data_IF_158162471136
#
_entry.id   IF_158162471136
#
_cell.length_a   1.000
_cell.length_b   1.000
_cell.length_c   1.000
_cell.angle_alpha   90.00
_cell.angle_beta   90.00
_cell.angle_gamma   90.00
#
_symmetry.space_group_name_H-M   'P 1'
#
loop_
_entity.id
_entity.type
_entity.pdbx_description
1 polymer ?
#
# COMPACT_ATOMS: atom_id res chain seq x y z
N UNK A 1 -15.64 26.86 -64.87
CA UNK A 1 -15.72 26.99 -63.30
C UNK A 1 -16.22 25.70 -62.64
N UNK A 2 -17.29 24.99 -63.34
CA UNK A 2 -17.27 23.20 -62.78
C UNK A 2 -16.28 22.61 -62.07
N UNK A 3 -14.95 22.48 -63.05
CA UNK A 3 -13.94 21.22 -62.50
C UNK A 3 -13.24 21.80 -61.42
N UNK A 4 -12.82 23.24 -60.99
CA UNK A 4 -11.95 23.61 -60.00
C UNK A 4 -12.93 23.40 -58.62
N UNK A 5 -13.94 23.93 -58.79
CA UNK A 5 -14.75 23.42 -57.80
C UNK A 5 -14.73 22.22 -57.07
N UNK A 6 -14.78 21.50 -58.11
CA UNK A 6 -15.14 19.60 -57.52
C UNK A 6 -13.78 19.49 -57.23
N UNK A 7 -12.55 19.38 -57.54
CA UNK A 7 -11.35 19.26 -57.10
C UNK A 7 -10.38 19.87 -55.80
N UNK A 8 -11.40 20.97 -55.24
CA UNK A 8 -11.17 21.54 -54.15
C UNK A 8 -12.09 20.60 -52.86
N UNK A 9 -13.34 20.31 -53.51
CA UNK A 9 -14.17 19.23 -52.21
C UNK A 9 -13.47 17.68 -52.21
N UNK A 10 -12.68 17.36 -52.87
CA UNK A 10 -12.30 16.08 -53.07
C UNK A 10 -11.48 16.40 -51.66
N UNK A 11 -10.08 17.43 -52.44
CA UNK A 11 -8.98 17.87 -51.49
C UNK A 11 -9.50 17.67 -50.17
N UNK A 12 -10.61 18.96 -49.50
CA UNK A 12 -11.23 19.02 -48.42
C UNK A 12 -11.65 17.85 -47.69
N UNK A 13 -12.46 16.68 -48.40
CA UNK A 13 -12.70 15.74 -47.49
C UNK A 13 -11.59 14.66 -47.67
N UNK A 14 -10.37 14.86 -48.85
CA UNK A 14 -9.49 13.73 -47.78
C UNK A 14 -8.61 13.90 -47.24
N UNK A 15 -8.57 15.69 -46.45
CA UNK A 15 -7.94 16.15 -45.52
C UNK A 15 -8.83 16.08 -44.26
N UNK A 16 -9.91 16.08 -44.04
CA UNK A 16 -11.08 15.54 -42.73
C UNK A 16 -10.52 14.09 -42.26
N UNK A 17 -10.89 13.14 -43.58
CA UNK A 17 -10.59 12.07 -43.87
C UNK A 17 -9.40 11.35 -42.91
N UNK A 18 -8.32 12.37 -43.76
CA UNK A 18 -6.70 12.03 -43.02
C UNK A 18 -6.96 12.29 -41.43
N UNK A 19 -7.18 13.67 -41.07
CA UNK A 19 -7.55 14.08 -39.63
C UNK A 19 -7.84 12.98 -38.55
N UNK A 20 -9.35 12.94 -39.31
CA UNK A 20 -10.32 11.82 -38.38
C UNK A 20 -9.26 10.46 -38.18
N UNK A 21 -8.71 10.29 -39.31
CA UNK A 21 -7.70 9.13 -38.66
C UNK A 21 -6.56 9.21 -38.23
N UNK A 22 -5.87 10.31 -38.31
CA UNK A 22 -5.13 11.08 -37.42
C UNK A 22 -5.43 10.95 -35.68
N UNK A 23 -6.72 11.32 -35.64
CA UNK A 23 -7.34 11.62 -34.65
C UNK A 23 -7.40 10.20 -34.07
N UNK A 24 -8.01 9.27 -34.96
CA UNK A 24 -8.47 7.72 -34.42
C UNK A 24 -7.30 7.03 -33.83
N UNK A 25 -5.96 7.72 -34.83
CA UNK A 25 -4.96 6.73 -34.46
C UNK A 25 -4.05 6.99 -33.71
N UNK A 26 -3.84 8.45 -33.26
CA UNK A 26 -3.49 8.95 -32.40
C UNK A 26 -4.27 8.91 -31.15
N UNK A 27 -5.36 9.92 -30.95
CA UNK A 27 -6.38 9.28 -30.06
C UNK A 27 -6.19 8.03 -29.35
N UNK A 28 -6.72 6.96 -30.09
CA UNK A 28 -6.80 5.98 -29.47
C UNK A 28 -5.37 5.50 -29.04
N UNK A 29 -4.49 5.61 -29.33
CA UNK A 29 -3.41 5.05 -28.68
C UNK A 29 -2.63 5.84 -27.62
N UNK A 30 -3.40 7.23 -27.13
CA UNK A 30 -3.49 7.81 -26.09
C UNK A 30 -4.02 7.27 -24.78
N UNK A 31 -4.91 7.03 -25.12
CA UNK A 31 -6.02 6.74 -23.76
C UNK A 31 -5.77 4.91 -23.05
N UNK A 32 -4.92 3.87 -24.17
CA UNK A 32 -4.61 2.67 -23.72
C UNK A 32 -3.19 2.81 -22.56
N UNK A 33 -3.06 3.29 -21.84
CA UNK A 33 -1.58 3.42 -21.25
C UNK A 33 -1.74 2.29 -20.12
N UNK A 34 -1.14 1.07 -20.79
CA UNK A 34 -1.21 -0.11 -20.24
C UNK A 34 0.07 -0.52 -19.07
N UNK A 35 -0.35 -0.80 -17.44
CA UNK A 35 0.02 -0.67 -16.55
C UNK A 35 1.27 -2.32 -16.29
N UNK A 36 0.13 -3.26 -16.78
CA UNK A 36 0.54 -4.60 -16.61
C UNK A 36 -0.37 -5.08 -17.95
N UNK A 37 0.14 -6.61 -18.70
CA UNK A 37 -0.28 -7.72 -19.28
C UNK A 37 -0.21 -8.58 -18.33
N UNK A 38 -1.68 -9.48 -17.95
CA UNK A 38 -1.69 -10.81 -17.46
C UNK A 38 -1.88 -11.52 -18.27
N UNK A 39 -1.47 -12.63 -18.61
CA UNK A 39 -1.78 -14.08 -19.19
C UNK A 39 -2.47 -13.22 -20.77
N UNK A 40 -2.17 -12.64 -21.05
CA UNK A 40 -3.03 -11.20 -22.36
C UNK A 40 -3.98 -10.94 -22.06
N UNK A 41 -3.88 -10.12 -20.92
CA UNK A 41 -5.46 -9.32 -20.09
C UNK A 41 -4.49 -8.15 -19.74
N UNK A 42 -5.04 -7.11 -19.84
CA UNK A 42 -4.41 -6.00 -19.71
C UNK A 42 -4.88 -4.71 -18.84
N UNK A 43 -3.87 -4.61 -17.68
CA UNK A 43 -4.75 -3.33 -16.60
C UNK A 43 -4.15 -1.61 -17.06
N UNK A 44 -4.96 -1.27 -17.17
CA UNK A 44 -4.73 0.25 -17.47
C UNK A 44 -4.39 1.07 -16.63
N UNK A 45 -3.74 2.26 -16.93
CA UNK A 45 -3.75 3.12 -16.03
C UNK A 45 -4.73 4.03 -15.72
N UNK A 46 -6.03 3.91 -16.57
CA UNK A 46 -7.79 4.21 -16.41
C UNK A 46 -7.85 3.39 -15.38
N UNK A 47 -8.10 1.91 -15.64
CA UNK A 47 -8.61 1.00 -14.42
C UNK A 47 -7.94 1.40 -12.94
N UNK A 48 -6.42 1.15 -13.27
CA UNK A 48 -5.84 1.56 -12.00
C UNK A 48 -6.37 2.70 -10.88
N UNK A 49 -6.43 3.80 -11.52
CA UNK A 49 -7.47 5.06 -11.00
C UNK A 49 -8.33 4.86 -10.87
N UNK A 50 -9.11 4.63 -11.68
CA UNK A 50 -10.50 3.74 -11.16
C UNK A 50 -10.78 3.33 -9.89
N UNK A 51 -9.82 1.98 -9.96
CA UNK A 51 -10.00 1.07 -8.53
C UNK A 51 -9.17 2.10 -7.86
N UNK A 52 -7.95 2.80 -7.18
CA UNK A 52 -7.40 3.72 -6.55
C UNK A 52 -8.28 4.59 -6.22
N UNK A 53 -9.29 5.32 -6.80
CA UNK A 53 -10.26 6.28 -6.22
C UNK A 53 -11.48 5.43 -5.26
N UNK A 54 -11.32 4.30 -5.01
CA UNK A 54 -12.10 3.62 -4.55
C UNK A 54 -11.85 3.52 -2.90
N UNK A 55 -10.38 3.46 -2.64
CA UNK A 55 -9.81 3.18 -1.50
C UNK A 55 -9.39 4.62 -0.61
N UNK A 56 -10.30 4.37 0.72
CA UNK A 56 -10.52 5.65 1.38
C UNK A 56 -8.77 6.04 1.80
N UNK A 57 -8.27 7.39 2.57
CA UNK A 57 -7.42 7.84 2.67
C UNK A 57 -7.10 7.10 4.29
N UNK A 58 -6.01 6.92 4.92
CA UNK A 58 -5.09 7.26 3.92
C UNK A 58 -4.09 6.19 3.06
N UNK A 59 -4.76 5.02 3.01
CA UNK A 59 -4.10 3.81 2.21
C UNK A 59 -3.96 4.89 0.77
N UNK A 60 -4.82 5.23 -0.20
CA UNK A 60 -5.05 6.03 -0.99
C UNK A 60 -3.58 6.47 -1.01
N UNK A 61 -3.64 7.55 -0.51
CA UNK A 61 -1.78 8.12 -0.65
C UNK A 61 -1.02 7.45 -0.76
N UNK A 62 -1.10 6.40 0.62
CA UNK A 62 0.18 5.01 0.43
C UNK A 62 0.38 4.84 -1.19
N UNK A 63 -0.90 4.15 -1.45
CA UNK A 63 -0.71 3.67 -3.03
C UNK A 63 -0.48 4.38 -4.48
N UNK A 64 -0.57 6.08 -3.78
CA UNK A 64 -0.20 6.62 -4.94
C UNK A 64 1.65 7.06 -4.94
N UNK A 65 2.37 6.68 -4.26
CA UNK A 65 3.11 6.85 -3.63
C UNK A 65 4.12 5.57 -4.02
N UNK A 66 3.41 4.37 -4.07
CA UNK A 66 3.79 3.28 -4.26
C UNK A 66 3.26 2.19 -5.05
N UNK A 67 2.50 3.02 -6.44
CA UNK A 67 1.58 2.07 -7.21
C UNK A 67 1.82 0.93 -7.33
N UNK A 68 2.86 0.00 -7.45
CA UNK A 68 3.49 -1.39 -7.87
C UNK A 68 2.55 -2.17 -6.47
N UNK A 69 2.72 -1.28 -5.24
CA UNK A 69 2.01 -2.62 -4.06
C UNK A 69 0.51 -2.13 -4.56
N UNK A 70 0.15 -1.61 -4.93
CA UNK A 70 -1.67 -1.44 -5.57
C UNK A 70 -1.72 -2.39 -6.58
N UNK A 71 -0.87 -2.49 -7.98
CA UNK A 71 -0.95 -2.52 -9.02
C UNK A 71 -0.72 -4.17 -8.64
N UNK A 72 0.14 -4.67 -7.73
CA UNK A 72 0.22 -6.06 -7.38
C UNK A 72 -0.88 -7.34 -6.64
N UNK A 73 -1.85 -6.16 -6.14
CA UNK A 73 -3.07 -6.51 -5.83
C UNK A 73 -4.15 -6.67 -6.65
N UNK A 74 -4.02 -5.56 -7.74
CA UNK A 74 -4.98 -5.96 -8.99
C UNK A 74 -4.61 -7.09 -9.94
N UNK A 75 -3.12 -7.54 -10.18
CA UNK A 75 -2.60 -8.42 -11.04
C UNK A 75 -3.25 -9.71 -10.05
N UNK A 76 -3.22 -9.70 -8.68
CA UNK A 76 -3.41 -10.81 -7.86
C UNK A 76 -4.61 -11.04 -8.20
N UNK A 77 -5.99 -10.26 -7.97
CA UNK A 77 -7.47 -10.35 -8.48
C UNK A 77 -7.47 -11.02 -9.84
N UNK A 78 -6.59 -10.47 -10.56
CA UNK A 78 -6.80 -11.05 -12.06
C UNK A 78 -6.65 -12.63 -12.38
N UNK A 79 -5.28 -12.52 -11.78
CA UNK A 79 -4.59 -14.24 -11.65
C UNK A 79 -6.27 -15.12 -11.03
N UNK A 80 -6.56 -14.87 -9.78
CA UNK A 80 -7.77 -15.65 -8.78
C UNK A 80 -9.06 -15.63 -10.20
N UNK A 81 -9.52 -14.86 -10.25
CA UNK A 81 -10.65 -14.62 -11.50
C UNK A 81 -10.51 -15.55 -12.57
N UNK A 82 -9.03 -15.03 -13.24
CA UNK A 82 -8.84 -16.36 -14.14
C UNK A 82 -8.79 -17.56 -14.28
N UNK A 83 -7.74 -18.34 -13.23
CA UNK A 83 -7.96 -19.34 -12.24
C UNK A 83 -9.68 -20.00 -11.94
N UNK A 84 -10.79 -18.93 -11.64
CA UNK A 84 -11.98 -19.51 -11.30
C UNK A 84 -12.70 -19.83 -12.83
N UNK A 85 -12.04 -18.99 -13.71
CA UNK A 85 -13.10 -19.15 -15.26
C UNK A 85 -12.35 -20.52 -15.58
N UNK A 86 -11.12 -20.54 -15.61
CA UNK A 86 -10.20 -21.77 -15.96
C UNK A 86 -10.96 -23.38 -15.01
N UNK A 87 -11.39 -22.81 -13.94
CA UNK A 87 -12.04 -24.18 -13.35
C UNK A 87 -13.48 -24.08 -13.58
N UNK A 88 -14.00 -23.61 -14.00
CA UNK A 88 -15.33 -23.62 -14.61
C UNK A 88 -16.57 -22.44 -14.17
N UNK A 89 -15.93 -21.69 -13.27
CA UNK A 89 -17.24 -20.75 -12.49
C UNK A 89 -17.58 -20.02 -13.92
N UNK A 90 -18.07 -19.53 -13.81
CA UNK A 90 -18.81 -18.71 -15.03
C UNK A 90 -19.98 -17.33 -13.99
N UNK A 91 -19.57 -16.33 -13.94
CA UNK A 91 -20.39 -15.49 -13.90
C UNK A 91 -21.48 -14.77 -14.94
N UNK A 92 -22.77 -14.86 -14.49
CA UNK A 92 -24.29 -14.69 -15.48
C UNK A 92 -24.31 -12.69 -15.58
N UNK A 93 -22.85 -12.11 -15.64
CA UNK A 93 -22.61 -10.73 -16.05
C UNK A 93 -23.88 -10.22 -16.97
N UNK A 94 -24.94 -9.25 -16.58
CA UNK A 94 -26.12 -8.73 -17.19
C UNK A 94 -25.82 -7.26 -17.90
N UNK A 95 -24.61 -6.78 -17.09
CA UNK A 95 -24.81 -5.46 -17.24
C UNK A 95 -23.34 -5.02 -16.19
N UNK A 96 -22.79 -3.66 -16.92
CA UNK A 96 -21.02 -3.28 -16.00
C UNK A 96 -21.08 -3.12 -14.89
N UNK A 97 -22.20 -2.85 -13.98
CA UNK A 97 -22.46 -2.70 -12.28
C UNK A 97 -22.51 -4.13 -11.51
N UNK A 98 -22.87 -5.40 -12.40
CA UNK A 98 -23.20 -6.59 -12.09
C UNK A 98 -21.22 -7.63 -12.24
N UNK A 99 -20.77 -7.15 -13.39
CA UNK A 99 -19.28 -7.12 -13.66
C UNK A 99 -18.89 -7.75 -12.17
N UNK A 100 -18.15 -6.27 -11.50
CA UNK A 100 -17.81 -6.35 -10.25
C UNK A 100 -18.34 -7.31 -9.10
N UNK A 101 -19.17 -7.22 -9.22
CA UNK A 101 -20.28 -8.20 -8.04
C UNK A 101 -19.77 -9.46 -8.41
N UNK A 102 -20.12 -9.75 -9.24
CA UNK A 102 -19.33 -11.20 -10.73
C UNK A 102 -18.08 -11.77 -10.30
N UNK A 103 -17.26 -10.73 -10.43
CA UNK A 103 -15.93 -11.16 -9.94
C UNK A 103 -15.33 -11.59 -8.70
N UNK A 104 -16.31 -10.65 -7.68
CA UNK A 104 -16.30 -10.94 -5.99
C UNK A 104 -16.78 -12.09 -5.66
N UNK A 105 -17.93 -12.75 -6.68
CA UNK A 105 -18.77 -14.27 -6.37
C UNK A 105 -17.93 -15.24 -6.94
N UNK A 106 -17.42 -14.82 -8.22
CA UNK A 106 -16.40 -15.59 -8.54
C UNK A 106 -14.62 -16.19 -7.59
N UNK A 107 -14.14 -14.87 -6.99
CA UNK A 107 -13.37 -14.93 -6.18
C UNK A 107 -13.45 -16.17 -5.02
N UNK A 108 -14.75 -15.51 -4.31
CA UNK A 108 -15.61 -16.00 -3.68
C UNK A 108 -15.74 -17.69 -3.30
N UNK A 109 -16.28 -18.01 -4.51
CA UNK A 109 -16.63 -19.09 -4.81
C UNK A 109 -15.41 -20.46 -5.21
N UNK A 110 -14.55 -19.64 -5.63
CA UNK A 110 -12.78 -20.42 -6.12
C UNK A 110 -12.05 -20.58 -4.90
N UNK A 111 -12.03 -19.25 -3.62
CA UNK A 111 -11.86 -19.61 -2.57
C UNK A 111 -12.63 -20.60 -1.48
N UNK A 112 -13.71 -21.01 -1.84
CA UNK A 112 -14.14 -21.84 -0.80
C UNK A 112 -14.19 -23.20 -1.57
N UNK A 113 -14.18 -23.48 -3.08
CA UNK A 113 -14.08 -24.67 -3.30
C UNK A 113 -12.35 -25.02 -2.78
N UNK A 114 -10.90 -24.23 -2.72
CA UNK A 114 -9.73 -24.46 -2.94
C UNK A 114 -9.47 -24.37 -0.94
N UNK A 115 -10.42 -24.21 -0.30
CA UNK A 115 -10.07 -23.97 0.75
C UNK A 115 -11.40 -24.13 1.83
N UNK A 116 -12.00 -25.15 2.27
CA UNK A 116 -13.40 -25.40 2.25
C UNK A 116 -13.34 -25.58 3.92
N UNK A 117 -12.03 -25.94 4.41
CA UNK A 117 -12.08 -26.17 5.88
C UNK A 117 -10.92 -25.29 6.54
N UNK A 118 -10.69 -24.55 7.46
CA UNK A 118 -9.31 -24.16 8.13
C UNK A 118 -8.55 -25.45 8.26
N UNK A 119 -7.33 -24.97 8.52
CA UNK A 119 -6.63 -26.21 8.85
C UNK A 119 -6.18 -26.87 10.10
N UNK A 120 -6.02 -27.92 10.04
CA UNK A 120 -6.11 -28.76 10.97
C UNK A 120 -4.90 -28.25 12.50
N UNK A 121 -5.08 -27.96 13.82
CA UNK A 121 -4.06 -27.32 14.55
C UNK A 121 -3.92 -28.51 15.69
N UNK A 122 -2.30 -29.67 15.62
CA UNK A 122 -2.15 -30.00 16.83
C UNK A 122 -2.07 -29.71 17.77
N UNK A 123 -1.98 -30.61 18.93
CA UNK A 123 -2.02 -30.09 20.15
C UNK A 123 -0.29 -29.80 20.54
N UNK A 124 0.20 -30.25 19.83
CA UNK A 124 1.96 -30.50 19.92
C UNK A 124 2.56 -29.21 19.08
N UNK A 125 1.32 -28.52 18.45
CA UNK A 125 1.98 -26.99 17.52
C UNK A 125 1.91 -26.45 18.84
N UNK A 126 0.41 -26.35 19.71
CA UNK A 126 0.46 -25.42 20.66
C UNK A 126 0.93 -25.63 21.62
N UNK A 127 1.67 -26.34 22.09
CA UNK A 127 2.70 -26.96 23.32
C UNK A 127 3.97 -26.25 22.71
N UNK A 128 4.63 -26.26 21.51
CA UNK A 128 5.42 -25.72 21.10
C UNK A 128 5.29 -24.08 21.07
N UNK A 129 4.20 -23.63 20.29
CA UNK A 129 3.98 -21.99 20.79
C UNK A 129 4.60 -21.59 21.97
N UNK A 130 3.12 -22.42 23.12
CA UNK A 130 3.76 -21.91 24.48
C UNK A 130 5.02 -22.22 25.10
N UNK A 131 5.68 -22.97 24.96
CA UNK A 131 7.14 -22.91 25.33
C UNK A 131 7.89 -22.20 24.78
N UNK A 132 7.57 -21.53 23.51
CA UNK A 132 8.81 -20.63 23.07
C UNK A 132 8.69 -19.07 23.34
N UNK A 133 7.02 -19.07 23.69
CA UNK A 133 6.14 -17.63 23.61
C UNK A 133 6.15 -17.57 25.74
N UNK A 134 5.87 -18.21 26.24
CA UNK A 134 5.38 -18.34 27.80
C UNK A 134 6.13 -17.43 28.44
N UNK A 135 7.41 -16.30 28.09
CA UNK A 135 7.96 -15.96 28.82
C UNK A 135 7.23 -14.23 28.87
N UNK A 136 6.26 -14.38 27.68
CA UNK A 136 5.83 -12.96 27.02
C UNK A 136 4.49 -13.43 27.55
N UNK A 137 4.20 -14.26 27.81
CA UNK A 137 2.33 -14.33 27.92
C UNK A 137 1.81 -13.93 29.29
N UNK A 138 3.15 -13.06 30.48
CA UNK A 138 2.29 -12.84 31.46
C UNK A 138 1.66 -13.98 32.13
N UNK A 139 2.32 -15.13 32.25
CA UNK A 139 2.12 -16.08 33.27
C UNK A 139 0.87 -17.27 33.29
N UNK A 140 -0.05 -17.10 31.68
CA UNK A 140 -1.29 -17.83 31.70
C UNK A 140 -0.92 -19.17 31.49
N UNK A 141 -1.71 -19.72 31.91
CA UNK A 141 -0.96 -21.24 32.06
C UNK A 141 -1.48 -21.95 30.28
N UNK A 142 -1.27 -22.83 29.93
CA UNK A 142 -1.46 -23.31 28.65
C UNK A 142 -2.58 -23.97 28.23
N UNK A 143 -3.32 -24.39 29.55
CA UNK A 143 -5.20 -24.53 29.18
C UNK A 143 -5.88 -23.00 29.03
N UNK A 144 -5.61 -22.07 29.40
CA UNK A 144 -6.09 -20.63 29.44
C UNK A 144 -5.76 -20.07 28.18
N UNK A 145 -4.43 -20.26 27.51
CA UNK A 145 -4.23 -19.60 26.12
C UNK A 145 -3.88 -20.52 25.44
N UNK A 146 -4.32 -21.56 25.30
CA UNK A 146 -4.14 -22.90 23.93
C UNK A 146 -5.26 -22.80 23.37
N UNK A 147 -6.62 -21.86 23.40
CA UNK A 147 -7.63 -21.67 22.12
C UNK A 147 -7.24 -20.92 21.45
N UNK A 148 -6.35 -19.30 22.08
CA UNK A 148 -6.15 -18.22 21.00
C UNK A 148 -4.56 -18.77 20.52
N UNK A 149 -3.69 -19.75 21.01
CA UNK A 149 -2.77 -19.95 20.04
C UNK A 149 -3.52 -21.15 18.89
N UNK A 150 -4.64 -22.12 19.48
CA UNK A 150 -5.00 -22.54 18.37
C UNK A 150 -5.51 -22.07 16.79
N UNK A 151 -6.15 -20.77 17.11
CA UNK A 151 -6.65 -19.58 16.39
C UNK A 151 -5.81 -19.40 15.91
N UNK A 152 -4.84 -18.36 16.68
CA UNK A 152 -3.32 -17.81 16.06
C UNK A 152 -2.77 -18.99 14.90
N UNK A 153 -2.24 -20.51 15.22
CA UNK A 153 -1.79 -20.96 14.68
C UNK A 153 -2.78 -21.74 13.10
N UNK A 154 -3.92 -21.63 13.30
CA UNK A 154 -4.94 -22.26 12.25
C UNK A 154 -4.78 -20.82 11.14
N UNK A 155 -5.02 -19.83 11.70
CA UNK A 155 -4.87 -18.34 10.72
C UNK A 155 -3.40 -17.84 10.05
N UNK A 156 -2.62 -18.06 10.89
CA UNK A 156 -0.79 -18.45 9.67
C UNK A 156 -0.77 -19.63 8.84
N UNK A 157 -1.49 -20.88 9.49
CA UNK A 157 -1.40 -22.18 7.98
C UNK A 157 -2.46 -21.54 7.42
N UNK A 158 -3.68 -20.97 7.30
CA UNK A 158 -4.52 -20.81 6.33
C UNK A 158 -3.70 -19.66 5.66
N UNK A 159 -3.78 -18.54 6.01
CA UNK A 159 -2.34 -17.42 4.85
C UNK A 159 -1.32 -18.02 4.35
N UNK A 160 -0.64 -19.32 4.72
CA UNK A 160 0.27 -19.81 4.80
C UNK A 160 -0.09 -20.56 2.99
N UNK A 161 -0.99 -20.91 3.22
CA UNK A 161 -1.87 -21.86 2.13
C UNK A 161 -2.33 -21.10 0.58
N UNK A 162 -2.73 -20.02 1.20
CA UNK A 162 -3.66 -19.15 0.37
C UNK A 162 -2.22 -18.69 -0.16
N UNK A 163 -1.02 -17.94 1.20
CA UNK A 163 0.00 -17.54 -0.28
C UNK A 163 0.66 -18.41 -0.99
N UNK A 164 0.49 -19.32 -0.46
CA UNK A 164 1.54 -20.66 -1.86
C UNK A 164 0.49 -20.75 -3.15
N UNK A 165 -0.72 -20.88 -3.06
CA UNK A 165 -1.64 -20.62 -4.18
C UNK A 165 -1.42 -19.63 -4.85
N UNK A 166 -1.70 -18.38 -4.12
CA UNK A 166 -1.23 -17.09 -5.00
C UNK A 166 0.17 -17.12 -5.73
N UNK A 167 1.29 -17.68 -4.98
CA UNK A 167 2.42 -18.34 -5.99
C UNK A 167 2.52 -18.65 -7.03
N UNK A 168 1.89 -19.59 -6.56
CA UNK A 168 1.67 -21.13 -7.85
C UNK A 168 1.20 -20.45 -9.06
N UNK A 169 -0.10 -19.08 -8.86
CA UNK A 169 -0.78 -18.66 -9.74
C UNK A 169 0.33 -17.73 -10.50
N UNK A 170 1.20 -16.65 -9.60
CA UNK A 170 2.31 -15.88 -10.00
C UNK A 170 2.95 -16.35 -11.04
N UNK A 171 3.84 -17.53 -10.15
CA UNK A 171 4.79 -18.53 -10.93
C UNK A 171 4.56 -19.90 -12.61
N UNK A 172 3.07 -19.44 -12.69
CA UNK A 172 2.43 -19.79 -13.77
C UNK A 172 1.72 -19.01 -14.73
N UNK A 173 1.65 -17.22 -14.50
CA UNK A 173 1.24 -16.62 -15.38
C UNK A 173 2.24 -15.92 -15.99
N UNK A 174 1.84 -15.37 -17.51
CA UNK A 174 2.60 -14.26 -18.13
C UNK A 174 2.80 -12.96 -17.96
N UNK A 175 3.29 -12.45 -16.63
CA UNK A 175 3.24 -10.92 -16.31
C UNK A 175 4.03 -10.53 -16.95
N UNK A 176 3.96 -8.94 -17.43
CA UNK A 176 4.59 -8.09 -18.27
C UNK A 176 3.95 -6.57 -17.68
N UNK A 177 4.86 -6.10 -16.80
CA UNK A 177 4.76 -4.69 -15.97
C UNK A 177 5.73 -3.74 -16.57
N UNK A 178 4.93 -2.43 -17.37
CA UNK A 178 5.92 -1.37 -17.66
C UNK A 178 5.93 -0.45 -16.41
N UNK A 179 7.26 -0.68 -15.39
CA UNK A 179 7.88 0.39 -14.38
C UNK A 179 8.17 1.74 -14.51
N UNK A 180 8.62 2.18 -16.49
CA UNK A 180 8.15 3.53 -16.53
C UNK A 180 7.28 4.14 -16.80
N UNK A 181 6.10 3.33 -16.82
CA UNK A 181 4.61 4.02 -16.36
C UNK A 181 4.30 4.06 -15.22
N UNK A 182 5.15 2.89 -14.37
CA UNK A 182 4.44 3.10 -12.84
C UNK A 182 5.16 4.51 -12.26
N UNK A 183 6.59 4.51 -12.76
CA UNK A 183 7.31 5.55 -12.47
C UNK A 183 6.81 7.15 -12.83
N UNK A 184 6.19 6.67 -13.58
CA UNK A 184 5.24 8.12 -13.87
C UNK A 184 3.82 8.31 -13.50
N UNK A 185 3.11 7.76 -13.16
CA UNK A 185 2.09 8.01 -12.62
C UNK A 185 2.01 7.96 -10.39
N UNK A 186 2.95 7.56 -10.15
CA UNK A 186 3.90 7.76 -9.40
C UNK A 186 3.71 8.80 -8.29
N UNK A 187 3.25 9.31 -7.02
CA UNK A 187 3.48 10.51 -6.39
C UNK A 187 4.95 10.70 -6.10
N UNK A 188 5.37 11.65 -5.58
CA UNK A 188 6.82 11.92 -4.93
C UNK A 188 6.63 11.40 -3.78
N UNK A 189 7.45 10.44 -3.31
CA UNK A 189 7.21 9.97 -1.59
C UNK A 189 7.79 11.44 -0.96
N UNK A 190 7.14 12.19 0.10
CA UNK A 190 7.09 12.68 1.16
C UNK A 190 8.74 13.06 1.19
N UNK A 191 9.10 14.04 1.01
CA UNK A 191 10.86 13.83 1.29
C UNK A 191 11.27 13.69 3.24
N UNK A 192 12.14 13.09 3.18
CA UNK A 192 12.46 12.46 4.56
C UNK A 192 13.47 13.74 4.98
N UNK A 193 13.31 14.34 6.64
CA UNK A 193 14.31 15.23 6.70
C UNK A 193 15.70 14.74 6.74
N UNK A 194 16.85 15.45 7.16
CA UNK A 194 17.90 15.43 6.64
C UNK A 194 18.59 14.86 8.34
N UNK A 195 19.80 14.31 8.51
CA UNK A 195 20.26 14.55 9.60
C UNK A 195 21.17 15.96 10.24
N UNK A 196 21.38 16.84 9.10
CA UNK A 196 21.29 18.00 9.75
C UNK A 196 19.90 18.67 9.79
N UNK A 197 18.46 18.52 9.20
CA UNK A 197 17.93 19.11 10.22
C UNK A 197 17.35 18.75 11.26
N UNK A 198 17.59 17.41 11.50
CA UNK A 198 17.69 16.67 13.08
C UNK A 198 18.51 17.34 14.11
N UNK A 199 20.07 18.34 13.90
CA UNK A 199 20.54 18.62 14.29
C UNK A 199 19.78 19.85 14.48
N UNK A 200 19.42 20.80 13.78
CA UNK A 200 18.96 22.05 13.85
C UNK A 200 17.78 21.73 14.92
N UNK A 201 16.76 20.83 14.99
CA UNK A 201 15.91 21.01 15.29
C UNK A 201 16.00 20.80 16.85
N UNK A 202 17.06 19.60 17.53
CA UNK A 202 17.34 19.34 18.70
C UNK A 202 18.06 20.72 19.37
N UNK A 203 18.51 22.10 18.14
CA UNK A 203 19.47 22.83 18.82
C UNK A 203 18.44 24.09 18.97
N UNK A 204 17.13 23.84 18.43
CA UNK A 204 16.06 24.79 18.42
C UNK A 204 15.35 26.03 19.30
N UNK A 205 15.51 24.98 20.69
CA UNK A 205 15.38 25.35 21.74
C UNK A 205 13.41 25.15 21.81
N UNK A 206 13.30 24.07 21.24
CA UNK A 206 11.71 23.60 21.05
C UNK A 206 11.55 22.08 21.55
N UNK A 207 10.25 21.48 22.05
CA UNK A 207 10.22 20.46 21.68
C UNK A 207 10.32 19.89 20.05
N UNK A 208 11.15 18.28 20.15
CA UNK A 208 10.87 17.71 18.71
C UNK A 208 10.26 16.35 18.86
N UNK A 209 9.54 15.86 17.95
CA UNK A 209 9.16 14.83 18.09
C UNK A 209 9.80 13.89 16.60
N UNK A 210 10.32 13.00 16.59
CA UNK A 210 11.12 12.30 15.49
C UNK A 210 10.36 10.74 14.91
N UNK A 211 9.85 10.48 13.46
CA UNK A 211 9.94 9.28 13.71
C UNK A 211 10.80 8.71 12.85
N UNK A 212 11.83 7.79 12.94
CA UNK A 212 12.44 7.33 12.39
C UNK A 212 11.64 6.03 11.75
N UNK A 213 11.23 6.15 10.26
CA UNK A 213 10.95 5.25 9.21
C UNK A 213 11.23 4.87 8.23
N UNK A 214 10.35 4.44 7.17
CA UNK A 214 11.34 3.67 5.76
C UNK A 214 10.02 4.16 4.82
N UNK A 215 9.98 4.37 3.61
CA UNK A 215 9.06 4.58 2.58
C UNK A 215 8.87 2.98 2.45
N UNK A 216 9.82 1.70 2.84
CA UNK A 216 8.65 0.56 2.47
C UNK A 216 8.47 0.07 3.64
N UNK A 217 8.12 0.98 4.76
CA UNK A 217 6.96 0.33 6.02
C UNK A 217 5.94 0.59 5.74
N UNK A 218 4.87 -0.46 5.77
CA UNK A 218 3.20 0.11 5.88
C UNK A 218 2.88 1.15 6.75
N UNK A 219 3.26 0.64 8.34
CA UNK A 219 2.60 1.08 9.27
C UNK A 219 3.45 2.78 9.38
N UNK A 220 4.82 2.80 8.87
CA UNK A 220 5.37 3.97 8.72
C UNK A 220 4.85 5.01 7.81
N UNK A 221 3.78 4.73 6.99
CA UNK A 221 3.25 4.87 5.89
C UNK A 221 1.90 5.66 5.54
N UNK A 222 1.79 5.03 7.12
CA UNK A 222 0.24 5.02 8.00
C UNK A 222 0.42 6.69 8.79
N UNK A 223 2.12 6.30 9.80
CA UNK A 223 1.79 7.47 10.67
C UNK A 223 2.24 8.93 9.95
N UNK A 224 2.56 9.15 8.34
CA UNK A 224 2.69 10.21 7.83
C UNK A 224 1.80 11.35 7.54
N UNK A 225 0.41 11.43 7.22
CA UNK A 225 -0.81 11.88 7.28
C UNK A 225 -0.89 12.43 8.88
N UNK A 226 -1.10 11.62 9.77
CA UNK A 226 -1.14 11.62 11.03
C UNK A 226 0.10 13.11 11.67
N UNK A 227 1.24 12.30 11.35
CA UNK A 227 2.46 13.51 11.44
C UNK A 227 2.13 14.70 10.55
N UNK A 228 1.59 14.94 9.86
CA UNK A 228 1.50 15.89 9.19
C UNK A 228 0.17 16.93 9.84
N UNK A 229 -0.65 16.54 10.13
CA UNK A 229 -1.38 16.77 10.66
C UNK A 229 -1.03 17.45 12.14
N UNK A 230 -0.35 16.62 12.87
CA UNK A 230 0.49 17.47 14.46
C UNK A 230 1.49 18.58 14.24
N UNK A 231 1.84 18.16 13.02
CA UNK A 231 2.53 18.88 12.45
C UNK A 231 2.22 20.40 11.89
N UNK A 232 1.26 20.34 11.88
CA UNK A 232 0.17 21.77 11.74
C UNK A 232 0.02 22.26 12.53
N UNK A 233 -0.63 21.34 13.44
CA UNK A 233 -1.70 22.09 14.39
C UNK A 233 -0.58 22.41 15.68
N UNK A 234 0.76 22.01 15.88
CA UNK A 234 1.58 22.44 16.19
C UNK A 234 2.68 23.28 15.71
N UNK A 235 2.38 24.07 14.75
CA UNK A 235 3.38 24.98 13.83
C UNK A 235 3.88 25.99 14.93
N UNK A 236 5.16 26.32 14.89
CA UNK A 236 6.06 26.97 15.41
C UNK A 236 5.93 26.76 17.31
N UNK A 237 5.24 25.47 17.30
CA UNK A 237 5.40 25.47 19.03
C UNK A 237 6.71 24.42 19.32
N UNK A 238 6.14 23.26 18.29
CA UNK A 238 7.22 21.85 18.15
C UNK A 238 7.55 21.64 16.72
N UNK A 239 8.78 20.70 16.51
CA UNK A 239 9.65 20.54 15.52
C UNK A 239 8.80 18.79 15.31
N UNK A 240 8.11 18.34 13.94
CA UNK A 240 7.97 17.54 13.74
C UNK A 240 8.89 16.98 12.38
N UNK A 241 9.40 15.49 12.79
CA UNK A 241 10.64 15.20 11.94
C UNK A 241 10.55 13.73 11.23
N UNK A 242 10.51 13.29 10.27
CA UNK A 242 10.17 12.19 9.38
C UNK A 242 12.10 11.33 8.89
N UNK A 243 12.63 10.84 9.98
CA UNK A 243 14.22 10.23 9.16
C UNK A 243 13.96 9.03 8.45
N UNK A 244 14.10 8.79 7.60
CA UNK A 244 14.46 7.58 6.34
C UNK A 244 15.77 7.07 7.31
N UNK A 245 15.10 5.39 7.92
CA UNK A 245 16.58 4.64 8.75
C UNK A 245 17.41 3.94 7.87
N UNK A 246 16.92 3.85 6.65
CA UNK A 246 17.68 3.43 5.26
C UNK A 246 18.75 4.29 4.86
N UNK A 247 18.25 5.58 4.33
CA UNK A 247 18.97 6.46 4.06
C UNK A 247 20.01 7.55 5.13
N UNK A 248 19.63 7.41 5.99
CA UNK A 248 20.56 7.59 7.64
C UNK A 248 21.03 6.74 8.35
N UNK A 249 21.56 5.68 8.02
CA UNK A 249 21.61 4.57 8.95
C UNK A 249 22.46 5.22 10.21
N UNK A 250 23.41 5.95 10.05
CA UNK A 250 24.20 6.00 11.25
C UNK A 250 22.97 6.73 12.31
N UNK A 251 22.67 7.74 12.11
CA UNK A 251 21.92 8.59 12.67
C UNK A 251 20.56 7.52 13.51
N UNK A 252 19.96 6.59 13.08
CA UNK A 252 19.13 5.51 13.45
C UNK A 252 19.89 4.42 14.39
N UNK A 253 21.17 4.32 14.14
CA UNK A 253 21.87 3.82 14.91
C UNK A 253 22.21 3.96 15.80
N UNK A 254 22.84 5.63 16.15
CA UNK A 254 23.28 6.03 17.49
C UNK A 254 21.96 6.60 18.29
N UNK A 255 21.17 6.67 17.76
CA UNK A 255 19.63 6.88 18.43
C UNK A 255 18.54 5.71 18.72
N UNK A 256 19.50 3.70 18.61
CA UNK A 256 19.17 2.74 18.88
C UNK A 256 17.79 2.46 18.12
N UNK A 257 17.54 2.31 17.34
CA UNK A 257 16.61 2.45 16.65
C UNK A 257 16.58 1.36 15.44
N UNK A 258 16.11 -0.08 16.31
CA UNK A 258 15.77 -1.50 16.34
C UNK A 258 14.98 -2.09 15.68
N UNK A 259 13.42 -1.19 15.51
CA UNK A 259 12.47 -1.60 14.64
C UNK A 259 12.16 -0.27 14.12
N UNK A 260 10.92 -0.28 13.11
CA UNK A 260 10.22 0.94 12.59
C UNK A 260 8.77 0.41 12.29
N UNK A 261 8.03 1.66 12.37
CA UNK A 261 8.32 2.83 13.00
C UNK A 261 8.80 2.70 14.84
N UNK A 262 10.10 4.27 14.72
CA UNK A 262 10.04 4.45 16.17
C UNK A 262 10.08 6.17 16.07
N UNK A 263 9.07 6.37 17.42
CA UNK A 263 8.76 7.66 17.20
C UNK A 263 9.81 8.40 18.81
N UNK A 264 10.64 9.25 18.89
CA UNK A 264 11.32 9.56 19.74
C UNK A 264 10.82 11.23 20.01
N UNK A 265 10.68 11.64 21.14
CA UNK A 265 10.51 12.37 21.61
C UNK A 265 11.49 13.26 22.31
N UNK A 266 12.00 14.59 21.87
CA UNK A 266 12.85 15.20 22.90
C UNK A 266 11.96 16.85 23.62
N UNK A 267 12.80 16.88 24.57
CA UNK A 267 12.44 18.48 25.33
C UNK A 267 12.87 19.24 24.75
N UNK A 268 12.79 20.64 25.39
CA UNK A 268 13.41 21.82 24.61
C UNK A 268 15.11 22.51 24.48
N UNK A 269 15.28 21.04 25.11
CA UNK A 269 17.28 20.88 25.62
C UNK A 269 17.69 19.54 24.92
N UNK A 270 16.57 19.39 23.75
CA UNK A 270 17.37 18.27 23.09
C UNK A 270 17.20 16.74 23.65
N UNK A 271 16.85 16.68 24.71
CA UNK A 271 16.98 15.51 25.87
C UNK A 271 15.94 14.58 25.02
N UNK A 272 15.68 13.19 24.87
CA UNK A 272 15.14 12.11 24.22
C UNK A 272 14.71 12.24 25.93
N UNK A 273 13.13 12.09 26.04
CA UNK A 273 11.95 11.84 27.11
C UNK A 273 11.05 10.98 27.19
N UNK A 274 10.79 10.59 26.27
CA UNK A 274 9.90 9.43 25.54
C UNK A 274 10.18 8.69 24.50
N UNK A 275 10.04 7.26 24.28
CA UNK A 275 10.14 6.37 23.32
C UNK A 275 9.03 5.62 22.62
N UNK A 276 8.70 5.69 22.06
CA UNK A 276 7.49 4.42 21.52
C UNK A 276 8.27 3.58 20.13
N UNK A 277 7.84 2.40 20.26
CA UNK A 277 8.33 1.39 18.94
C UNK A 277 6.75 1.07 18.40
N UNK A 278 6.47 0.96 16.83
CA UNK A 278 5.56 1.23 16.24
C UNK A 278 4.73 2.20 16.24
N UNK A 279 3.64 2.21 15.43
CA UNK A 279 2.53 3.12 15.18
C UNK A 279 1.56 3.53 16.36
N UNK A 280 1.18 5.09 16.14
CA UNK A 280 0.96 5.40 17.64
C UNK A 280 -0.45 6.52 16.93
N UNK A 281 -1.82 6.56 17.84
CA UNK A 281 -1.95 7.05 17.62
C UNK A 281 -1.99 8.96 17.56
N UNK A 282 -3.13 9.50 16.84
CA UNK A 282 -3.25 11.02 17.00
C UNK A 282 -3.31 11.69 18.65
N UNK A 283 -3.70 11.10 18.85
CA UNK A 283 -4.65 11.69 20.65
C UNK A 283 -3.19 10.99 21.11
N UNK A 284 -2.48 10.19 21.10
CA UNK A 284 -1.30 10.08 22.22
C UNK A 284 -0.20 10.93 21.54
N UNK A 285 0.07 11.17 20.42
CA UNK A 285 1.24 11.90 20.02
C UNK A 285 1.19 13.40 20.24
N UNK A 286 0.11 13.78 20.61
CA UNK A 286 -0.57 14.74 20.81
C UNK A 286 -0.40 15.70 22.41
N UNK A 287 -0.73 14.42 23.33
CA UNK A 287 -0.64 13.98 24.95
C UNK A 287 0.41 14.05 25.21
N UNK A 288 1.43 13.16 24.48
CA UNK A 288 3.28 13.52 24.56
C UNK A 288 3.96 14.40 24.19
N UNK A 289 3.38 15.47 23.16
CA UNK A 289 3.97 16.42 23.19
C UNK A 289 3.59 17.47 24.10
N UNK A 290 2.27 17.68 24.74
CA UNK A 290 2.00 18.41 25.96
C UNK A 290 2.57 18.20 27.34
N UNK A 291 2.79 16.68 27.21
CA UNK A 291 3.86 16.33 28.48
C UNK A 291 5.15 16.90 28.35
N UNK A 292 5.71 17.01 27.20
CA UNK A 292 7.16 17.87 26.85
C UNK A 292 6.93 19.23 26.89
N UNK A 293 6.33 19.75 27.06
CA UNK A 293 6.07 21.27 27.32
C UNK A 293 5.44 21.88 26.29
N UNK A 294 4.79 21.13 25.15
CA UNK A 294 4.39 22.08 24.53
C UNK A 294 2.71 22.24 24.81
N UNK A 295 2.83 24.09 24.72
CA UNK A 295 1.35 25.14 25.19
C UNK A 295 0.27 24.19 24.35
N UNK A 296 -0.82 24.02 24.22
CA UNK A 296 -2.02 23.69 23.42
C UNK A 296 -2.15 24.90 22.33
#
# INVERSE_FOLDING_TARGET
MKRKTLVFCIIGIALWLGALLFYLFVGGNFHRQILANVNGEEITVEQFNQELSKIENPFRDIYKEDPRQFLDGMIIKMLVIQEAKREGFAAPAKTYKDIAKDEEALVEELMKKKFPAPPAVKREEIEAFYTMFKDQMKGGSLDQVAPAIEQMIREEKQREEITRFIEDLRKNAKIEISDDRLKRIASQPPESNTAEDFNKALTSGKPVLVDFGANSCIPCRQMRPILKEVGKEFAGKATILVIDVYKYQPLAKDHRVQLIPTLIFFDSKGKEVFRNTGAMEKEKIVEKLKEVGVSS
#
